data_IF_577702290492
#
_entry.id   IF_577702290492
#
_cell.length_a   1.000
_cell.length_b   1.000
_cell.length_c   1.000
_cell.angle_alpha   90.00
_cell.angle_beta   90.00
_cell.angle_gamma   90.00
#
_symmetry.space_group_name_H-M   'P 1'
#
loop_
_entity.id
_entity.type
_entity.pdbx_description
1 polymer ?
#
# COMPACT_ATOMS: atom_id res chain seq x y z
N UNK A 1 -8.19 -18.44 29.12
CA UNK A 1 -7.10 -18.29 28.55
C UNK A 1 -6.74 -19.33 27.34
N UNK A 2 -6.95 -20.42 27.49
CA UNK A 2 -6.74 -21.32 26.11
C UNK A 2 -7.40 -21.11 24.89
N UNK A 3 -8.50 -20.96 25.05
CA UNK A 3 -9.90 -20.66 24.68
C UNK A 3 -9.91 -19.19 24.04
N UNK A 4 -9.35 -18.39 24.65
CA UNK A 4 -8.60 -16.70 23.64
C UNK A 4 -7.75 -16.80 22.58
N UNK A 5 -6.52 -17.62 22.86
CA UNK A 5 -5.96 -17.97 22.34
C UNK A 5 -5.61 -18.35 21.03
N UNK A 6 -6.52 -19.43 20.84
CA UNK A 6 -6.92 -20.26 19.91
C UNK A 6 -8.34 -19.72 18.72
N UNK A 7 -8.90 -18.50 19.88
CA UNK A 7 -9.70 -18.04 18.93
C UNK A 7 -8.99 -16.56 18.00
N UNK A 8 -8.17 -16.39 18.49
CA UNK A 8 -6.80 -15.06 18.15
C UNK A 8 -6.49 -16.18 16.68
N UNK A 9 -5.39 -16.98 17.30
CA UNK A 9 -4.88 -17.44 15.82
C UNK A 9 -6.09 -18.24 15.00
N UNK A 10 -6.74 -18.54 15.00
CA UNK A 10 -7.84 -19.19 14.23
C UNK A 10 -8.25 -18.20 13.11
N UNK A 11 -9.17 -16.41 13.67
CA UNK A 11 -9.48 -15.90 12.83
C UNK A 11 -8.78 -14.82 12.97
N UNK A 12 -7.16 -14.68 13.15
CA UNK A 12 -6.46 -13.27 13.06
C UNK A 12 -5.41 -13.77 12.56
N UNK A 13 -4.45 -14.95 12.40
CA UNK A 13 -3.68 -15.88 11.33
C UNK A 13 -3.80 -14.86 10.05
N UNK A 14 -4.98 -14.59 9.60
CA UNK A 14 -4.67 -13.47 8.04
C UNK A 14 -3.53 -12.24 7.88
N UNK A 15 -4.43 -11.61 9.13
CA UNK A 15 -3.43 -10.48 9.35
C UNK A 15 -1.99 -9.83 9.06
N UNK A 16 -1.17 -10.76 10.27
CA UNK A 16 0.60 -10.75 9.41
C UNK A 16 0.84 -11.10 8.13
N UNK A 17 -0.30 -11.90 7.22
CA UNK A 17 0.28 -12.39 6.30
C UNK A 17 -0.39 -11.13 5.25
N UNK A 18 -1.50 -10.35 5.10
CA UNK A 18 -2.03 -9.76 4.57
C UNK A 18 -1.12 -8.29 4.79
N UNK A 19 -0.67 -8.20 6.13
CA UNK A 19 0.10 -6.72 5.93
C UNK A 19 1.67 -7.14 5.32
N UNK A 20 1.86 -8.22 5.47
CA UNK A 20 3.19 -8.53 4.68
C UNK A 20 2.98 -8.53 3.38
N UNK A 21 2.05 -8.70 2.79
CA UNK A 21 1.62 -8.68 1.23
C UNK A 21 1.48 -6.79 1.08
N UNK A 22 0.96 -6.42 1.56
CA UNK A 22 0.85 -4.65 1.85
C UNK A 22 1.86 -3.76 2.05
N UNK A 23 3.12 -4.65 2.52
CA UNK A 23 4.58 -3.83 2.84
C UNK A 23 5.37 -4.27 1.90
N UNK A 24 4.94 -5.50 0.61
CA UNK A 24 6.08 -5.47 -0.86
C UNK A 24 5.48 -4.60 -1.32
N UNK A 25 6.82 -4.02 -2.12
CA UNK A 25 7.23 -2.96 -3.15
C UNK A 25 6.12 -3.85 -4.50
N UNK A 26 5.80 -2.30 -5.22
CA UNK A 26 5.89 -2.63 -6.89
C UNK A 26 4.09 -3.48 -6.86
N UNK A 27 3.40 -3.87 -6.01
CA UNK A 27 2.38 -4.24 -6.03
C UNK A 27 1.42 -2.90 -6.33
N UNK A 28 0.06 -3.75 -7.33
CA UNK A 28 -1.08 -2.63 -8.20
C UNK A 28 -1.29 -2.20 -7.26
N UNK A 29 -2.12 -1.13 -7.17
CA UNK A 29 -3.00 -0.67 -6.67
C UNK A 29 -4.55 -1.38 -6.41
N UNK A 30 -4.82 -2.24 -7.39
CA UNK A 30 -6.31 -2.56 -7.55
C UNK A 30 -5.50 -4.09 -6.35
N UNK A 31 -3.95 -4.33 -6.29
CA UNK A 31 -4.02 -5.87 -5.48
C UNK A 31 -3.94 -5.44 -3.87
N UNK A 32 -3.19 -4.09 -3.70
CA UNK A 32 -3.35 -3.67 -2.47
C UNK A 32 -4.74 -3.67 -1.85
N UNK A 33 -5.84 -3.00 -2.91
CA UNK A 33 -7.30 -3.05 -2.70
C UNK A 33 -7.60 -4.35 -2.01
N UNK A 34 -7.46 -4.98 -3.25
CA UNK A 34 -8.09 -6.70 -3.01
C UNK A 34 -7.83 -7.15 -1.79
N UNK A 35 -6.25 -6.89 -1.33
CA UNK A 35 -6.67 -7.56 0.16
C UNK A 35 -6.63 -7.22 1.42
N UNK A 36 -7.20 -6.04 1.17
CA UNK A 36 -8.19 -5.16 2.34
C UNK A 36 -9.73 -5.48 2.29
N UNK A 37 -10.03 -5.62 1.00
CA UNK A 37 -11.63 -6.22 0.86
C UNK A 37 -11.43 -8.10 1.08
N UNK A 38 -10.67 -8.68 0.85
CA UNK A 38 -10.42 -9.72 1.64
C UNK A 38 -10.44 -10.03 3.02
N UNK A 39 -9.90 -9.26 3.64
CA UNK A 39 -9.56 -9.05 5.21
C UNK A 39 -11.55 -8.54 5.51
N UNK A 40 -11.79 -7.36 4.91
CA UNK A 40 -13.06 -7.21 5.57
C UNK A 40 -14.10 -8.49 5.71
N UNK A 41 -14.29 -8.79 4.20
CA UNK A 41 -15.17 -10.14 3.95
C UNK A 41 -14.39 -11.23 5.01
N UNK A 42 -13.57 -11.80 5.51
CA UNK A 42 -13.65 -12.56 6.65
C UNK A 42 -13.48 -12.31 7.65
N UNK A 43 -13.66 -10.65 8.29
CA UNK A 43 -13.88 -9.78 9.60
C UNK A 43 -15.44 -9.85 8.92
N UNK A 44 -16.08 -9.91 8.69
CA UNK A 44 -17.53 -9.98 8.14
C UNK A 44 -18.13 -11.33 8.80
N UNK A 45 -17.89 -12.11 8.28
CA UNK A 45 -17.92 -13.65 8.69
C UNK A 45 -17.75 -14.24 10.30
N UNK A 46 -17.34 -13.33 11.18
CA UNK A 46 -17.02 -13.29 13.13
C UNK A 46 -18.18 -12.97 13.30
N UNK A 47 -18.66 -14.25 13.95
CA UNK A 47 -19.41 -14.38 14.97
C UNK A 47 -19.05 -13.88 16.73
N UNK A 48 -20.12 -14.00 17.47
CA UNK A 48 -19.71 -13.82 18.77
C UNK A 48 -19.70 -11.82 19.06
N UNK A 49 -19.75 -11.18 20.15
CA UNK A 49 -19.80 -9.81 20.78
C UNK A 49 -18.47 -9.25 20.19
N UNK A 50 -17.13 -9.79 20.65
CA UNK A 50 -15.95 -9.85 20.32
C UNK A 50 -15.71 -9.42 18.86
N UNK A 51 -16.35 -10.30 18.15
CA UNK A 51 -15.90 -10.42 16.57
C UNK A 51 -16.89 -9.42 15.43
N UNK A 52 -17.81 -8.93 16.21
CA UNK A 52 -19.06 -7.90 15.65
C UNK A 52 -18.28 -7.01 15.79
N UNK A 53 -17.83 -6.41 17.32
CA UNK A 53 -17.10 -5.17 17.87
C UNK A 53 -15.61 -4.85 16.96
N UNK A 54 -15.23 -6.17 16.62
CA UNK A 54 -13.83 -6.06 15.60
C UNK A 54 -14.13 -5.61 14.09
N UNK A 55 -15.69 -6.26 13.72
CA UNK A 55 -15.59 -6.00 11.71
C UNK A 55 -16.02 -4.36 11.88
N UNK A 56 -16.94 -4.12 13.21
CA UNK A 56 -17.23 -2.57 13.51
C UNK A 56 -16.59 -1.97 13.69
N UNK A 57 -15.17 -1.97 14.31
CA UNK A 57 -13.87 -1.09 14.01
C UNK A 57 -13.12 -1.26 12.41
N UNK A 58 -13.19 -1.84 12.07
CA UNK A 58 -12.40 -2.23 10.61
C UNK A 58 -13.44 -1.50 9.86
N UNK A 59 -14.66 -1.36 9.50
CA UNK A 59 -15.45 -0.86 9.08
C UNK A 59 -15.63 0.54 9.23
N UNK A 60 -15.47 0.92 10.72
CA UNK A 60 -15.34 2.49 10.94
C UNK A 60 -14.05 3.03 10.47
N UNK A 61 -12.80 2.39 10.48
CA UNK A 61 -11.43 3.17 10.28
C UNK A 61 -12.01 3.05 8.68
N UNK A 62 -12.05 1.97 7.75
CA UNK A 62 -11.86 2.62 6.48
C UNK A 62 -13.04 3.32 6.22
N UNK A 63 -14.48 3.35 6.25
CA UNK A 63 -14.78 4.60 5.96
C UNK A 63 -15.13 5.91 6.36
N UNK A 64 -13.93 6.04 7.63
CA UNK A 64 -13.14 7.35 7.90
C UNK A 64 -12.09 7.67 7.49
N UNK A 65 -11.62 6.87 6.62
CA UNK A 65 -10.41 6.81 6.18
C UNK A 65 -10.95 7.73 4.36
N UNK A 66 -11.27 8.62 3.94
CA UNK A 66 -11.59 9.33 2.67
C UNK A 66 -10.74 9.46 1.48
N UNK A 67 -9.22 8.97 2.07
CA UNK A 67 -8.06 9.07 0.99
C UNK A 67 -8.20 7.34 0.27
N UNK A 68 -8.66 6.53 1.73
CA UNK A 68 -8.84 5.21 0.96
C UNK A 68 -9.81 4.62 0.20
N UNK A 69 -11.08 6.03 0.24
CA UNK A 69 -12.34 5.95 -0.66
C UNK A 69 -11.80 6.35 -2.14
N UNK A 70 -11.21 7.29 -2.34
CA UNK A 70 -10.57 7.85 -3.64
C UNK A 70 -9.84 6.70 -4.08
N UNK A 71 -8.81 6.03 -3.43
CA UNK A 71 -8.05 5.25 -4.15
C UNK A 71 -9.00 4.14 -4.49
N UNK A 72 -9.80 3.86 -4.13
CA UNK A 72 -11.12 2.39 -4.49
C UNK A 72 -11.56 2.83 -5.82
N UNK A 73 -11.31 4.23 -5.61
CA UNK A 73 -12.14 4.71 -6.95
C UNK A 73 -11.66 5.45 -8.19
N UNK A 74 -10.64 5.34 -7.75
CA UNK A 74 -9.20 5.54 -8.57
C UNK A 74 -8.75 4.08 -9.81
N UNK A 75 -8.75 3.30 -8.43
CA UNK A 75 -8.73 1.85 -8.77
C UNK A 75 -9.82 1.10 -9.44
N UNK A 76 -10.96 1.81 -9.49
CA UNK A 76 -12.25 1.18 -10.50
C UNK A 76 -11.74 1.63 -11.87
N UNK A 77 -11.50 3.06 -12.05
CA UNK A 77 -11.50 3.60 -13.64
C UNK A 77 -9.88 2.64 -13.98
N UNK A 78 -8.95 2.46 -13.59
CA UNK A 78 -7.85 1.75 -13.71
C UNK A 78 -8.08 0.37 -14.04
N UNK A 79 -8.83 -0.41 -13.77
CA UNK A 79 -9.11 -1.75 -13.76
C UNK A 79 -10.41 -1.56 -14.89
N UNK A 80 -11.35 -0.57 -15.57
CA UNK A 80 -12.22 -0.69 -15.80
C UNK A 80 -13.56 -0.93 -15.46
N UNK A 81 -13.82 -1.10 -14.29
CA UNK A 81 -14.98 -1.51 -13.68
C UNK A 81 -15.82 -0.32 -13.58
N UNK A 82 -15.49 1.26 -13.54
CA UNK A 82 -16.01 2.37 -13.71
C UNK A 82 -16.21 3.04 -14.98
N UNK A 83 -17.05 2.99 -15.89
CA UNK A 83 -16.95 4.21 -17.07
C UNK A 83 -17.33 5.13 -16.81
N UNK A 84 -18.29 5.54 -15.77
CA UNK A 84 -19.10 6.75 -15.93
C UNK A 84 -17.99 7.73 -14.34
N UNK A 85 -16.60 8.21 -14.91
CA UNK A 85 -15.93 8.98 -13.53
C UNK A 85 -16.70 9.96 -13.11
N UNK A 86 -17.53 10.71 -13.71
CA UNK A 86 -18.25 11.87 -13.11
C UNK A 86 -19.43 11.15 -12.05
N UNK A 87 -19.87 9.76 -11.63
CA UNK A 87 -20.34 9.78 -10.22
C UNK A 87 -19.49 8.97 -9.05
N UNK A 88 -18.31 9.28 -9.06
CA UNK A 88 -16.84 8.87 -8.41
C UNK A 88 -16.18 10.36 -7.45
N UNK A 89 -16.39 10.04 -6.08
CA UNK A 89 -15.98 11.17 -5.74
C UNK A 89 -14.39 11.08 -5.81
N UNK A 90 -13.55 11.89 -6.66
CA UNK A 90 -12.37 12.23 -6.78
C UNK A 90 -12.22 13.75 -6.91
N UNK A 91 -10.76 14.00 -6.73
CA UNK A 91 -10.32 15.45 -6.91
C UNK A 91 -10.18 15.99 -7.80
N UNK A 92 -11.13 17.32 -8.09
CA UNK A 92 -11.31 17.74 -9.51
C UNK A 92 -10.20 18.47 -10.24
N UNK A 93 -8.87 18.69 -9.64
CA UNK A 93 -7.50 18.34 -10.00
C UNK A 93 -7.03 17.75 -10.79
N UNK A 94 -7.06 16.13 -10.49
CA UNK A 94 -6.90 14.98 -10.88
C UNK A 94 -7.64 14.70 -12.70
N UNK A 95 -6.16 14.90 -13.27
CA UNK A 95 -6.56 14.73 -14.71
C UNK A 95 -6.35 13.35 -15.09
N UNK A 96 -6.89 12.58 -16.22
CA UNK A 96 -7.13 11.07 -16.41
C UNK A 96 -5.56 10.85 -16.67
N UNK A 97 -4.40 11.75 -17.13
CA UNK A 97 -3.18 11.09 -17.08
C UNK A 97 -2.49 11.23 -15.60
N UNK A 98 -2.66 12.01 -14.87
CA UNK A 98 -2.55 11.55 -13.32
C UNK A 98 -2.95 10.58 -12.81
N UNK A 99 -3.86 9.41 -13.09
CA UNK A 99 -4.38 8.92 -12.54
C UNK A 99 -3.57 7.23 -13.00
N UNK A 100 -2.96 7.41 -14.37
CA UNK A 100 -1.98 6.57 -14.78
C UNK A 100 -0.90 6.28 -13.32
N UNK A 101 -0.61 7.71 -13.11
CA UNK A 101 0.77 6.91 -12.09
C UNK A 101 -0.10 6.44 -10.91
N UNK A 102 -1.08 6.32 -10.71
CA UNK A 102 -1.80 5.56 -9.32
C UNK A 102 -1.41 4.48 -9.57
N UNK A 103 -1.33 3.78 -10.56
CA UNK A 103 -0.91 1.90 -10.51
C UNK A 103 -0.11 1.24 -9.55
N UNK A 104 0.79 1.76 -9.75
CA UNK A 104 1.70 1.13 -8.31
C UNK A 104 1.63 2.53 -7.25
N UNK A 105 0.43 2.67 -6.55
CA UNK A 105 0.38 4.08 -5.41
C UNK A 105 0.52 3.27 -4.43
N UNK A 106 1.46 3.46 -3.50
CA UNK A 106 0.88 2.77 -2.11
C UNK A 106 -0.19 3.14 -1.11
N UNK A 107 -0.91 1.70 -0.86
CA UNK A 107 -1.59 2.49 0.36
C UNK A 107 -1.29 2.17 1.56
N UNK A 108 -0.02 1.78 2.18
CA UNK A 108 0.59 1.91 3.01
C UNK A 108 1.88 3.02 3.74
N UNK A 109 2.16 3.04 4.93
CA UNK A 109 3.21 3.83 5.38
C UNK A 109 4.65 3.49 5.08
N UNK A 110 4.51 2.14 4.66
CA UNK A 110 5.75 1.07 4.65
C UNK A 110 7.00 1.83 3.75
N UNK A 111 6.55 2.19 2.44
CA UNK A 111 6.91 2.95 1.19
C UNK A 111 7.66 4.17 1.77
N UNK A 112 6.53 5.08 2.54
CA UNK A 112 7.27 6.39 3.14
C UNK A 112 8.55 5.96 3.95
N UNK A 113 8.02 4.85 5.42
CA UNK A 113 9.13 4.97 6.44
C UNK A 113 10.44 4.51 5.80
N UNK A 114 10.58 3.65 4.51
CA UNK A 114 11.48 2.90 4.11
C UNK A 114 12.55 4.26 3.19
N UNK A 115 11.39 5.21 2.50
CA UNK A 115 12.52 6.62 2.23
C UNK A 115 12.99 7.14 3.15
N UNK A 116 11.92 7.18 4.20
CA UNK A 116 12.97 8.21 5.36
C UNK A 116 14.14 7.15 5.74
N UNK A 117 13.89 6.38 5.56
CA UNK A 117 15.55 5.28 6.00
C UNK A 117 16.63 5.47 4.82
N UNK A 118 16.54 5.49 4.10
CA UNK A 118 17.13 5.75 2.60
C UNK A 118 17.94 7.54 2.87
N UNK A 119 17.24 8.47 2.93
CA UNK A 119 17.59 9.21 3.35
C UNK A 119 17.86 9.82 4.55
N UNK A 120 17.85 9.05 5.17
CA UNK A 120 18.57 9.41 7.02
C UNK A 120 20.05 9.98 6.99
N UNK A 121 20.53 9.81 5.91
CA UNK A 121 22.22 10.63 5.91
C UNK A 121 21.94 11.75 5.55
N UNK A 122 21.03 12.46 4.95
CA UNK A 122 20.27 13.28 4.22
C UNK A 122 19.47 14.19 5.67
N UNK A 123 18.55 13.39 6.12
CA UNK A 123 17.47 14.16 7.42
C UNK A 123 18.02 14.02 8.69
N UNK A 124 19.21 13.42 9.08
CA UNK A 124 19.63 13.33 10.27
C UNK A 124 20.09 15.04 10.70
N UNK A 125 20.11 14.81 11.95
CA UNK A 125 20.49 16.38 12.83
C UNK A 125 22.18 16.60 12.10
N UNK A 126 23.19 16.15 11.94
CA UNK A 126 24.35 15.74 12.04
C UNK A 126 24.64 15.80 10.16
N UNK A 127 24.51 17.01 9.80
CA UNK A 127 24.58 16.70 8.17
C UNK A 127 25.62 17.15 8.15
N UNK A 128 26.31 17.04 6.94
CA UNK A 128 26.63 17.96 6.06
C UNK A 128 26.19 18.94 5.81
N UNK A 129 26.61 20.38 5.95
CA UNK A 129 25.46 21.33 5.85
C UNK A 129 25.46 21.77 3.89
N UNK A 130 23.93 20.83 3.47
CA UNK A 130 23.79 21.25 2.33
C UNK A 130 23.16 22.23 1.86
N UNK A 131 23.57 23.21 0.52
CA UNK A 131 22.73 24.38 0.18
C UNK A 131 21.20 23.36 -0.09
N UNK A 132 20.13 24.30 -0.58
CA UNK A 132 18.70 23.61 -0.54
C UNK A 132 18.99 23.04 -1.98
N UNK A 133 19.65 23.57 -3.21
CA UNK A 133 19.97 23.52 -4.55
C UNK A 133 20.69 21.59 -4.32
N UNK A 134 21.29 21.34 -3.56
CA UNK A 134 22.12 20.54 -3.52
C UNK A 134 21.08 19.29 -3.27
N UNK A 135 20.54 19.72 -2.06
CA UNK A 135 19.82 18.77 -1.45
C UNK A 135 18.61 18.20 -2.72
N UNK A 136 17.72 18.96 -3.36
CA UNK A 136 17.14 18.78 -4.72
C UNK A 136 17.40 17.40 -4.73
N UNK A 137 19.46 18.13 -5.86
CA UNK A 137 20.28 16.88 -6.46
C UNK A 137 20.30 15.66 -6.10
N UNK A 138 20.51 15.72 -4.62
CA UNK A 138 20.52 14.42 -3.76
C UNK A 138 19.56 13.93 -3.81
N UNK A 139 18.49 14.54 -3.42
CA UNK A 139 17.35 13.95 -3.70
C UNK A 139 16.51 12.83 -4.86
N UNK A 140 17.41 13.86 -6.26
CA UNK A 140 16.65 13.46 -7.24
C UNK A 140 17.92 11.69 -7.56
N UNK A 141 18.79 11.91 -7.22
CA UNK A 141 19.42 10.93 -7.45
C UNK A 141 19.46 9.68 -6.40
N UNK A 142 18.96 9.61 -4.94
CA UNK A 142 18.29 8.98 -4.65
C UNK A 142 16.91 7.89 -5.02
N UNK A 143 16.26 8.99 -5.31
CA UNK A 143 15.30 8.41 -6.35
C UNK A 143 15.07 7.68 -7.28
N UNK A 144 16.34 8.20 -8.25
CA UNK A 144 16.01 7.60 -9.00
C UNK A 144 17.12 6.16 -9.46
N UNK A 145 18.12 5.91 -8.24
CA UNK A 145 18.72 4.93 -7.96
C UNK A 145 17.50 3.94 -7.69
N UNK A 146 16.97 3.88 -6.55
CA UNK A 146 15.73 3.41 -5.52
C UNK A 146 15.10 2.79 -6.60
N UNK A 147 14.41 3.82 -7.84
CA UNK A 147 13.82 2.95 -9.00
C UNK A 147 14.46 2.05 -10.04
N UNK A 148 15.55 2.36 -10.05
CA UNK A 148 16.61 1.39 -10.89
C UNK A 148 17.05 -0.10 -9.79
N UNK A 149 16.53 0.26 -8.63
CA UNK A 149 17.00 -1.18 -7.79
C UNK A 149 15.81 -2.56 -7.97
N UNK A 150 14.73 -1.40 -7.84
CA UNK A 150 13.10 -2.41 -8.22
C UNK A 150 13.14 -2.61 -9.01
N UNK A 151 13.25 -2.52 -10.33
CA UNK A 151 13.13 -2.85 -11.57
C UNK A 151 14.53 -4.07 -11.61
N UNK A 152 15.31 -4.40 -11.22
CA UNK A 152 16.49 -5.51 -11.40
C UNK A 152 15.57 -6.75 -10.51
N UNK A 153 15.29 -6.34 -9.44
CA UNK A 153 14.47 -7.69 -8.62
C UNK A 153 13.32 -8.20 -9.26
N UNK A 154 13.18 -7.99 -10.36
CA UNK A 154 11.82 -8.80 -11.64
C UNK A 154 13.04 -9.50 -12.31
N UNK A 155 13.99 -9.36 -12.94
CA UNK A 155 14.99 -10.36 -13.51
C UNK A 155 15.76 -10.97 -13.19
N UNK A 156 15.62 -10.99 -11.88
CA UNK A 156 16.81 -12.40 -10.91
C UNK A 156 15.67 -13.93 -10.97
N UNK A 157 14.44 -13.66 -10.56
CA UNK A 157 13.38 -14.77 -10.33
C UNK A 157 13.09 -15.53 -11.48
N UNK A 158 13.70 -14.14 -13.04
CA UNK A 158 13.61 -14.86 -14.29
C UNK A 158 14.10 -16.47 -14.41
N UNK A 159 15.50 -16.01 -14.55
CA UNK A 159 16.74 -16.52 -14.94
C UNK A 159 16.79 -18.13 -13.55
N UNK A 160 15.84 -18.73 -13.06
CA UNK A 160 16.42 -19.82 -12.58
C UNK A 160 15.30 -20.89 -13.07
N UNK A 161 14.94 -21.53 -14.34
CA UNK A 161 14.04 -22.29 -15.01
C UNK A 161 14.48 -22.02 -16.33
N UNK A 162 16.06 -22.64 -16.55
CA UNK A 162 16.38 -23.00 -17.76
C UNK A 162 17.44 -23.92 -17.87
N UNK A 163 17.43 -25.24 -17.65
CA UNK A 163 18.29 -26.33 -17.36
C UNK A 163 16.97 -27.23 -17.37
N UNK A 164 16.51 -27.84 -18.56
CA UNK A 164 16.61 -28.97 -18.80
C UNK A 164 16.59 -28.72 -20.76
#
# INVERSE_FOLDING_TARGET
MKGNLTFIHSNFACLPIAITRLQKQGILLSEGIAIIQDISSKFSQLTGTAGIDINKKLQTVLNKNKGFQIFCNISKILTGEEENVGDLDIPEDLTSSDMAYFKFAPITSADVERSFSLYKNILAPNRRSFKFENLKKSLIVQCNNYFRDAVNDDDEDRNQFKFI
#
